data_IF_276493086744
#
_entry.id   IF_276493086744
#
_cell.length_a   1.000
_cell.length_b   1.000
_cell.length_c   1.000
_cell.angle_alpha   90.00
_cell.angle_beta   90.00
_cell.angle_gamma   90.00
#
_symmetry.space_group_name_H-M   'P 1'
#
loop_
_entity.id
_entity.type
_entity.pdbx_description
1 polymer ?
#
# COMPACT_ATOMS: atom_id res chain seq x y z
N UNK A 1 15.22 6.40 2.85
CA UNK A 1 14.72 7.12 2.08
C UNK A 1 13.31 7.12 1.48
N UNK A 2 12.97 8.25 0.87
CA UNK A 2 11.32 8.53 0.51
C UNK A 2 11.37 8.91 -0.72
N UNK A 3 10.50 7.66 -1.62
CA UNK A 3 10.34 7.70 -2.87
C UNK A 3 8.95 8.06 -2.99
N UNK A 4 8.49 8.75 -4.42
CA UNK A 4 7.30 9.05 -4.53
C UNK A 4 7.10 9.17 -6.36
N UNK A 5 6.30 8.82 -7.16
CA UNK A 5 5.90 9.10 -7.94
C UNK A 5 5.29 10.31 -8.08
N UNK A 6 5.23 11.13 -8.63
CA UNK A 6 5.05 12.50 -8.94
C UNK A 6 4.54 13.08 -10.62
N UNK A 7 3.78 14.54 -10.50
CA UNK A 7 3.46 14.70 -11.96
C UNK A 7 3.96 16.96 -11.81
N UNK A 8 4.76 16.87 -12.38
CA UNK A 8 4.88 18.73 -11.84
C UNK A 8 4.89 19.31 -13.69
N UNK A 9 4.03 18.71 -14.44
CA UNK A 9 3.63 18.54 -15.52
C UNK A 9 2.60 17.68 -16.56
N UNK A 10 3.02 17.23 -17.60
CA UNK A 10 1.87 16.12 -18.20
C UNK A 10 2.61 15.19 -18.42
N UNK A 11 3.64 14.46 -17.54
CA UNK A 11 3.95 13.14 -17.25
C UNK A 11 4.68 12.64 -15.69
N UNK A 12 4.15 11.17 -15.66
CA UNK A 12 4.54 11.14 -14.37
C UNK A 12 6.20 10.73 -13.98
N UNK A 13 6.79 10.92 -12.97
CA UNK A 13 8.33 11.19 -12.95
C UNK A 13 8.59 10.27 -11.18
N UNK A 14 9.54 9.52 -11.38
CA UNK A 14 10.17 8.95 -10.36
C UNK A 14 10.72 9.93 -9.74
N UNK A 15 10.93 10.16 -8.16
CA UNK A 15 11.74 11.44 -7.45
C UNK A 15 11.91 11.01 -5.87
N UNK A 16 13.09 11.44 -5.43
CA UNK A 16 12.97 11.56 -4.23
C UNK A 16 12.96 12.65 -3.25
N UNK A 17 12.26 12.46 -1.91
CA UNK A 17 12.05 13.48 -1.30
C UNK A 17 12.81 13.47 -0.16
N UNK A 18 13.39 14.61 -0.15
CA UNK A 18 14.29 15.25 0.92
C UNK A 18 14.10 16.26 1.78
N UNK A 19 14.07 16.89 3.06
CA UNK A 19 13.42 18.03 3.07
C UNK A 19 12.42 19.03 2.56
N UNK A 20 10.93 18.81 2.49
CA UNK A 20 10.28 18.84 1.59
C UNK A 20 10.06 19.75 0.14
N UNK A 21 11.26 18.77 -0.39
CA UNK A 21 11.77 19.11 -2.08
C UNK A 21 11.90 17.49 -2.62
N UNK A 22 10.98 17.49 -3.71
CA UNK A 22 11.25 16.64 -4.44
C UNK A 22 12.67 16.32 -5.54
N UNK A 23 13.74 15.28 -5.39
CA UNK A 23 14.26 15.50 -6.61
C UNK A 23 14.53 14.73 -7.71
N UNK A 24 14.04 14.93 -9.04
CA UNK A 24 13.96 13.96 -9.73
C UNK A 24 15.29 13.28 -9.78
N UNK A 25 14.33 11.74 -10.35
CA UNK A 25 15.60 10.65 -10.23
C UNK A 25 15.30 10.68 -11.79
N UNK A 26 16.76 9.96 -12.20
CA UNK A 26 16.93 9.97 -13.72
C UNK A 26 16.55 7.96 -14.00
N UNK A 27 15.11 7.80 -14.09
CA UNK A 27 14.76 6.75 -14.12
C UNK A 27 13.05 6.94 -14.98
N UNK A 28 12.60 6.13 -15.71
CA UNK A 28 11.64 5.93 -16.50
C UNK A 28 10.30 6.15 -15.64
N UNK A 29 10.22 5.35 -14.78
CA UNK A 29 9.30 4.69 -13.02
C UNK A 29 10.33 4.16 -12.07
N UNK A 30 9.55 4.10 -10.77
CA UNK A 30 10.23 3.29 -9.85
C UNK A 30 10.46 2.05 -9.35
N UNK A 31 9.60 1.10 -10.88
CA UNK A 31 9.59 -0.34 -11.15
C UNK A 31 11.20 -0.54 -11.52
N UNK A 32 11.50 0.47 -12.72
CA UNK A 32 12.55 0.88 -12.95
C UNK A 32 14.17 0.77 -11.76
N UNK A 33 13.79 1.92 -11.04
CA UNK A 33 14.84 2.01 -10.40
C UNK A 33 15.08 0.68 -9.01
N UNK A 34 13.81 0.09 -8.88
CA UNK A 34 14.04 -0.81 -7.75
C UNK A 34 14.99 -2.01 -8.92
N UNK A 35 14.78 -2.11 -10.02
CA UNK A 35 15.49 -3.60 -10.66
C UNK A 35 17.11 -2.70 -10.67
N UNK A 36 16.97 -1.48 -10.87
CA UNK A 36 18.79 -0.79 -10.82
C UNK A 36 19.34 -1.36 -9.34
N UNK A 37 18.83 -1.38 -8.49
CA UNK A 37 18.81 -2.02 -7.13
C UNK A 37 19.79 -0.67 -6.42
N UNK A 38 21.20 -1.35 -5.99
CA UNK A 38 22.45 -0.68 -4.98
C UNK A 38 22.53 0.98 -5.85
N UNK A 39 22.31 0.43 -7.47
CA UNK A 39 23.13 1.47 -8.32
C UNK A 39 22.35 2.47 -8.34
N UNK A 40 20.78 2.05 -8.55
CA UNK A 40 19.88 3.35 -8.60
C UNK A 40 19.84 3.94 -6.97
N UNK A 41 19.72 2.95 -5.66
CA UNK A 41 20.00 3.74 -4.12
C UNK A 41 21.35 4.79 -4.17
N UNK A 42 22.70 4.59 -5.17
CA UNK A 42 24.12 5.43 -4.73
C UNK A 42 23.35 6.61 -5.46
N UNK A 43 22.75 5.90 -6.76
CA UNK A 43 22.41 7.54 -7.36
C UNK A 43 21.80 8.54 -7.28
N UNK A 44 20.78 8.37 -6.21
CA UNK A 44 19.76 8.86 -5.70
C UNK A 44 20.08 9.42 -4.14
N UNK A 45 21.36 8.62 -3.57
CA UNK A 45 21.99 9.46 -2.61
C UNK A 45 22.98 10.48 -2.83
N UNK A 46 23.84 10.04 -4.17
CA UNK A 46 24.56 11.07 -4.55
C UNK A 46 23.84 12.81 -5.43
N UNK A 47 22.06 12.42 -5.86
CA UNK A 47 21.84 13.80 -6.23
C UNK A 47 20.86 14.47 -4.48
N UNK A 48 20.74 13.65 -4.03
CA UNK A 48 20.32 14.08 -2.42
C UNK A 48 21.66 15.28 -1.54
N UNK A 49 23.02 14.22 -2.10
CA UNK A 49 24.23 15.21 -1.61
C UNK A 49 24.69 16.43 -1.94
N UNK A 50 23.98 16.69 -3.47
CA UNK A 50 24.13 17.78 -4.57
C UNK A 50 23.26 18.05 -5.56
N UNK A 51 21.74 18.19 -5.09
CA UNK A 51 21.06 18.30 -6.06
C UNK A 51 20.98 19.37 -7.36
N UNK A 52 20.91 19.54 -8.14
CA UNK A 52 20.92 20.42 -9.16
C UNK A 52 18.96 21.07 -9.14
N UNK A 53 19.36 22.59 -9.21
CA UNK A 53 18.10 23.08 -8.88
C UNK A 53 17.01 22.81 -10.17
N UNK A 54 17.65 22.68 -11.22
CA UNK A 54 16.56 21.94 -12.65
C UNK A 54 15.74 20.92 -12.26
N UNK A 55 16.10 20.28 -11.48
CA UNK A 55 15.90 18.84 -10.77
C UNK A 55 15.14 18.96 -9.73
N UNK A 56 14.71 19.63 -9.21
CA UNK A 56 14.29 20.18 -7.66
C UNK A 56 12.43 20.65 -7.96
N UNK A 57 11.36 20.19 -7.20
CA UNK A 57 10.90 20.91 -7.10
C UNK A 57 9.81 21.11 -5.56
N UNK A 58 9.37 21.66 -5.03
CA UNK A 58 9.03 22.04 -3.82
C UNK A 58 7.76 20.75 -3.46
N UNK A 59 7.85 19.90 -2.95
CA UNK A 59 6.70 18.94 -2.92
C UNK A 59 5.39 19.65 -2.54
N UNK A 60 5.04 20.27 -2.12
CA UNK A 60 3.85 21.19 -1.97
C UNK A 60 3.61 21.55 -3.58
N UNK A 61 4.39 22.07 -4.63
CA UNK A 61 3.75 22.18 -5.87
C UNK A 61 3.64 20.97 -6.97
N UNK A 62 4.11 19.54 -6.66
CA UNK A 62 3.56 18.96 -7.43
C UNK A 62 2.71 17.92 -6.70
N UNK A 63 1.61 17.11 -8.02
CA UNK A 63 0.98 16.45 -7.75
C UNK A 63 1.57 15.04 -7.28
N UNK A 64 1.19 14.27 -6.35
CA UNK A 64 1.59 12.99 -5.78
C UNK A 64 0.38 12.08 -6.61
N UNK A 65 1.30 11.13 -6.53
CA UNK A 65 0.43 9.80 -7.70
C UNK A 65 0.89 8.28 -6.74
N UNK A 66 0.09 7.37 -7.17
CA UNK A 66 0.40 6.40 -6.59
C UNK A 66 2.04 5.88 -6.97
N UNK A 67 3.10 5.60 -5.63
CA UNK A 67 4.40 5.37 -5.68
C UNK A 67 4.49 4.09 -7.00
N UNK A 68 3.83 2.80 -7.37
CA UNK A 68 4.30 1.94 -8.12
C UNK A 68 2.05 2.02 -8.73
N UNK A 69 2.52 3.13 -9.89
CA UNK A 69 1.36 2.46 -10.19
C UNK A 69 0.78 1.56 -11.02
N UNK A 70 1.79 0.72 -11.72
CA UNK A 70 1.26 -0.54 -12.32
C UNK A 70 2.63 -1.31 -11.66
N UNK A 71 2.20 -2.12 -9.96
CA UNK A 71 3.17 -3.27 -9.72
C UNK A 71 2.78 -4.28 -10.81
N UNK A 72 3.96 -5.31 -10.94
CA UNK A 72 4.24 -6.13 -11.65
C UNK A 72 3.47 -7.53 -11.07
N UNK A 73 3.05 -7.24 -9.80
CA UNK A 73 1.83 -7.96 -9.09
C UNK A 73 1.60 -7.09 -7.91
N UNK A 74 -0.11 -7.10 -7.84
CA UNK A 74 -0.20 -6.90 -6.66
C UNK A 74 -1.36 -7.50 -6.09
N UNK A 75 -0.42 -8.04 -4.62
CA UNK A 75 -0.88 -9.78 -3.88
C UNK A 75 -1.05 -8.73 -2.83
N UNK A 76 -2.74 -8.97 -2.07
CA UNK A 76 -3.25 -8.74 -1.03
C UNK A 76 -3.17 -10.23 0.06
N UNK A 77 -3.18 -9.78 1.49
CA UNK A 77 -3.51 -11.11 2.27
C UNK A 77 -4.75 -10.53 2.81
N UNK A 78 -5.65 -11.98 2.79
CA UNK A 78 -6.80 -11.88 3.87
C UNK A 78 -6.91 -11.59 5.14
N UNK A 79 -7.82 -11.96 6.10
CA UNK A 79 -7.98 -11.84 7.75
C UNK A 79 -6.33 -12.28 7.94
N UNK A 80 -5.47 -11.41 8.10
CA UNK A 80 -4.23 -11.15 8.85
C UNK A 80 -3.79 -10.59 10.24
N UNK A 81 -5.05 -9.94 10.74
CA UNK A 81 -5.22 -9.76 12.30
C UNK A 81 -5.72 -10.57 12.82
N UNK A 82 -4.99 -10.47 14.04
CA UNK A 82 -5.71 -11.51 15.42
C UNK A 82 -6.74 -10.74 15.94
N UNK A 83 -6.96 -9.46 16.23
CA UNK A 83 -7.96 -8.50 16.66
C UNK A 83 -9.40 -8.42 15.62
N UNK A 84 -8.84 -8.62 14.30
CA UNK A 84 -9.68 -8.61 13.66
C UNK A 84 -10.94 -10.00 12.77
N UNK A 85 -9.81 -11.54 13.28
CA UNK A 85 -10.37 -12.58 13.38
C UNK A 85 -11.13 -12.28 14.46
N UNK A 86 -10.92 -11.92 15.86
CA UNK A 86 -11.79 -11.75 16.91
C UNK A 86 -13.40 -10.93 16.18
N UNK A 87 -13.08 -9.55 15.81
CA UNK A 87 -14.15 -9.02 15.54
C UNK A 87 -14.97 -10.20 14.43
N UNK A 88 -14.66 -10.19 13.80
CA UNK A 88 -15.36 -11.34 12.73
C UNK A 88 -15.85 -12.62 12.92
N UNK A 89 -15.45 -13.02 14.59
CA UNK A 89 -16.27 -14.28 14.98
C UNK A 89 -15.21 -15.44 13.98
N UNK A 90 -14.50 -15.37 13.30
CA UNK A 90 -13.65 -15.74 12.74
C UNK A 90 -12.38 -16.93 12.86
N UNK A 91 -12.41 -18.09 13.12
CA UNK A 91 -10.99 -18.51 13.11
C UNK A 91 -9.59 -17.90 12.66
N UNK A 92 -8.20 -18.51 13.47
CA UNK A 92 -7.30 -17.72 13.01
C UNK A 92 -6.79 -18.82 11.88
N UNK A 93 -6.46 -18.07 10.58
CA UNK A 93 -6.50 -19.28 8.94
C UNK A 93 -4.80 -19.69 10.10
N UNK A 94 -4.69 -21.19 9.61
CA UNK A 94 -3.90 -21.85 9.73
C UNK A 94 -2.52 -21.54 8.77
N UNK A 95 -2.82 -20.72 7.34
CA UNK A 95 -2.15 -19.97 6.06
C UNK A 95 -2.77 -19.14 5.42
N UNK A 96 -1.97 -18.15 5.03
CA UNK A 96 -2.76 -16.72 4.29
C UNK A 96 -3.63 -17.08 3.25
N UNK A 97 -4.70 -16.51 3.87
CA UNK A 97 -5.31 -16.27 1.96
C UNK A 97 -4.82 -15.42 1.38
N UNK A 98 -4.73 -15.87 0.36
CA UNK A 98 -3.56 -14.96 -1.08
C UNK A 98 -5.13 -14.85 -1.74
N UNK A 99 -5.09 -13.51 -2.62
CA UNK A 99 -5.80 -12.47 -3.30
C UNK A 99 -4.89 -11.62 -3.80
N UNK A 100 -5.75 -10.94 -5.72
CA UNK A 100 -4.90 -9.96 -5.86
C UNK A 100 -6.09 -8.90 -5.95
N UNK A 101 -5.28 -7.28 -6.49
CA UNK A 101 -6.22 -6.35 -7.11
C UNK A 101 -5.37 -6.14 -8.75
N UNK A 102 -5.98 -5.76 -9.39
CA UNK A 102 -5.06 -5.38 -10.20
C UNK A 102 -4.92 -3.68 -10.44
N UNK A 103 -4.52 -4.01 -11.47
CA UNK A 103 -3.30 -2.34 -11.42
C UNK A 103 -4.60 -1.30 -12.33
N UNK A 104 -5.97 -1.45 -12.87
CA UNK A 104 -6.96 -0.52 -12.75
C UNK A 104 -7.43 -0.10 -11.76
N UNK A 105 -7.22 -0.56 -10.64
CA UNK A 105 -7.83 -0.19 -9.17
C UNK A 105 -6.66 0.71 -8.42
N UNK A 106 -6.01 1.09 -8.66
CA UNK A 106 -4.63 1.73 -8.13
C UNK A 106 -4.40 3.01 -8.28
N UNK A 107 -4.90 3.85 -7.61
CA UNK A 107 -4.96 5.57 -7.09
C UNK A 107 -3.85 6.16 -6.64
N UNK A 108 -3.76 7.06 -6.92
CA UNK A 108 -2.38 7.88 -5.94
C UNK A 108 -3.39 9.23 -4.94
N UNK A 109 -2.65 9.63 -4.23
CA UNK A 109 -2.91 10.45 -2.79
C UNK A 109 -3.84 11.42 -3.86
N UNK A 110 -5.23 12.06 -3.31
CA UNK A 110 -6.17 12.80 -3.52
C UNK A 110 -6.89 12.68 -4.76
N UNK A 111 -6.67 11.50 -4.84
CA UNK A 111 -7.30 10.67 -6.18
C UNK A 111 -9.10 10.14 -5.76
N UNK A 112 -9.70 10.42 -6.04
CA UNK A 112 -11.06 10.31 -6.16
C UNK A 112 -11.40 8.83 -5.79
N UNK A 113 -12.00 7.99 -5.38
CA UNK A 113 -12.50 6.78 -4.97
C UNK A 113 -13.79 6.43 -5.60
N UNK A 114 -13.85 5.98 -6.99
CA UNK A 114 -15.03 6.02 -7.72
C UNK A 114 -16.16 5.00 -6.57
N UNK A 115 -17.45 5.34 -6.23
CA UNK A 115 -18.89 4.53 -6.01
C UNK A 115 -19.54 3.85 -7.02
N UNK A 116 -19.36 2.77 -7.42
CA UNK A 116 -19.66 1.98 -8.25
C UNK A 116 -21.41 1.50 -8.15
N UNK A 117 -22.18 2.46 -8.67
CA UNK A 117 -23.45 1.77 -8.65
C UNK A 117 -24.19 0.59 -8.78
N UNK A 118 -23.24 -0.10 -8.44
CA UNK A 118 -23.72 -1.70 -8.51
C UNK A 118 -23.68 -2.23 -7.55
N UNK A 119 -22.82 -1.73 -6.50
CA UNK A 119 -22.69 -1.96 -4.89
C UNK A 119 -23.16 -0.86 -4.08
N UNK A 120 -23.83 -1.53 -2.75
CA UNK A 120 -24.42 -0.89 -1.67
C UNK A 120 -23.36 -0.86 -0.62
N UNK A 121 -22.32 -2.05 -0.96
CA UNK A 121 -21.08 -2.10 0.42
C UNK A 121 -19.95 -2.13 -0.10
N UNK A 122 -19.48 -0.51 -0.50
CA UNK A 122 -18.48 -0.16 -0.33
C UNK A 122 -17.60 -0.03 0.61
N UNK A 123 -16.73 -0.62 1.79
CA UNK A 123 -16.26 -0.53 2.54
C UNK A 123 -14.41 -0.50 2.54
N UNK A 124 -13.95 0.77 3.26
CA UNK A 124 -12.17 0.72 3.73
C UNK A 124 -11.74 -0.60 4.46
N UNK A 125 -10.22 -0.28 4.06
CA UNK A 125 -9.16 -1.23 4.72
C UNK A 125 -8.11 -0.72 4.77
N UNK A 126 -7.57 -0.06 5.95
CA UNK A 126 -6.18 0.13 6.22
C UNK A 126 -5.29 -1.06 6.12
N UNK A 127 -4.39 -0.66 5.82
CA UNK A 127 -3.21 -1.74 5.24
C UNK A 127 -2.46 -1.27 4.87
N UNK A 128 -0.97 -1.72 5.80
CA UNK A 128 0.48 -1.58 5.69
C UNK A 128 0.86 -2.15 4.49
N UNK A 129 1.59 -2.05 3.13
CA UNK A 129 1.91 -2.86 2.15
C UNK A 129 3.47 -3.07 2.34
N UNK A 130 4.15 -3.94 1.89
CA UNK A 130 5.52 -4.06 1.51
C UNK A 130 5.91 -4.02 0.21
N UNK A 131 7.23 -3.62 -0.32
CA UNK A 131 7.28 -3.72 -1.71
C UNK A 131 8.72 -4.59 -1.80
N UNK A 132 8.72 -5.33 -3.05
CA UNK A 132 9.80 -5.81 -3.10
C UNK A 132 10.90 -5.26 -3.53
N UNK A 133 12.00 -5.64 -3.17
CA UNK A 133 13.26 -4.56 -4.11
C UNK A 133 14.11 -5.64 -5.35
N UNK A 134 14.24 -6.69 -4.50
CA UNK A 134 15.16 -7.99 -5.17
C UNK A 134 14.72 -8.93 -5.55
N UNK A 135 14.79 -9.40 -6.47
CA UNK A 135 13.99 -10.70 -7.15
C UNK A 135 14.06 -11.74 -5.78
N UNK A 136 13.33 -12.40 -5.80
CA UNK A 136 13.60 -13.43 -4.39
C UNK A 136 12.37 -14.71 -5.14
N UNK A 137 12.87 -16.29 -5.03
CA UNK A 137 12.08 -17.24 -5.28
C UNK A 137 12.91 -18.40 -3.81
N UNK A 138 11.95 -19.09 -3.71
CA UNK A 138 12.29 -19.98 -2.25
C UNK A 138 12.91 -19.39 -1.15
N UNK A 139 12.58 -17.83 -1.08
CA UNK A 139 13.15 -17.15 -0.11
C UNK A 139 13.25 -17.85 1.53
N UNK A 140 14.41 -18.20 2.33
CA UNK A 140 14.01 -18.34 3.62
C UNK A 140 13.57 -17.27 4.75
N UNK A 141 12.62 -17.28 5.74
CA UNK A 141 12.03 -16.59 6.92
C UNK A 141 13.12 -15.16 6.84
N UNK A 142 14.29 -15.98 7.60
CA UNK A 142 15.41 -15.10 7.88
C UNK A 142 16.26 -14.01 6.94
N UNK A 143 16.36 -14.43 5.67
CA UNK A 143 16.65 -13.66 4.12
C UNK A 143 15.40 -12.41 3.82
N UNK A 144 13.68 -12.53 4.22
CA UNK A 144 12.69 -11.39 4.01
C UNK A 144 13.46 -10.12 3.69
N UNK A 145 14.46 -9.62 4.33
CA UNK A 145 15.13 -8.21 4.58
C UNK A 145 16.07 -7.86 3.43
N UNK A 146 16.34 -9.05 2.53
CA UNK A 146 17.03 -8.89 1.36
C UNK A 146 16.04 -8.77 0.53
N UNK A 147 14.85 -9.13 0.45
CA UNK A 147 13.97 -9.17 -1.23
C UNK A 147 13.14 -7.52 -0.54
N UNK A 148 12.63 -7.26 0.53
CA UNK A 148 12.25 -5.88 0.49
C UNK A 148 12.43 -5.06 0.38
N UNK A 149 12.05 -3.81 -0.57
CA UNK A 149 12.95 -2.57 -0.35
C UNK A 149 12.42 -1.41 0.88
N UNK A 150 11.21 -1.39 1.63
CA UNK A 150 10.27 -0.70 1.88
C UNK A 150 8.63 -0.96 2.07
N UNK A 151 8.40 0.14 2.79
CA UNK A 151 6.60 0.28 2.86
C UNK A 151 6.01 1.59 2.46
N UNK A 152 4.91 1.09 1.98
CA UNK A 152 3.87 1.98 1.63
C UNK A 152 2.44 1.92 2.21
N UNK A 153 1.44 3.01 2.28
CA UNK A 153 0.36 2.39 2.87
C UNK A 153 -0.44 2.39 1.99
N UNK A 154 -2.01 0.95 1.74
CA UNK A 154 -2.92 0.89 1.05
C UNK A 154 -4.19 1.26 1.61
N UNK A 155 -5.39 1.68 1.26
CA UNK A 155 -6.60 1.13 1.62
C UNK A 155 -7.03 0.52 0.21
N UNK A 156 -7.31 -0.82 1.06
CA UNK A 156 -7.80 -1.94 -0.15
C UNK A 156 -9.37 -1.80 0.28
N UNK A 157 -9.92 -1.36 -0.40
CA UNK A 157 -11.52 -0.82 -0.80
C UNK A 157 -12.13 -1.54 -1.62
N UNK A 158 -13.43 -2.01 -0.66
CA UNK A 158 -13.80 -3.65 -0.99
C UNK A 158 -15.53 -3.39 -0.97
N UNK A 159 -15.97 -4.16 -2.37
CA UNK A 159 -17.35 -4.13 -2.34
C UNK A 159 -17.74 -5.42 -1.86
N UNK A 160 -18.50 -5.56 -0.39
CA UNK A 160 -18.89 -6.56 0.13
C UNK A 160 -19.88 -7.67 -0.50
N UNK A 161 -20.56 -7.08 -1.20
CA UNK A 161 -21.54 -8.08 -1.88
C UNK A 161 -21.00 -8.26 -3.00
N UNK A 162 -20.12 -7.93 -3.56
CA UNK A 162 -19.69 -8.77 -4.58
C UNK A 162 -18.42 -9.86 -4.19
N UNK A 163 -17.57 -9.14 -3.31
CA UNK A 163 -16.48 -10.26 -2.31
C UNK A 163 -17.23 -11.19 -1.96
N UNK A 164 -18.60 -11.50 -1.52
CA UNK A 164 -18.74 -12.43 -1.29
C UNK A 164 -19.78 -13.45 -1.78
N UNK A 165 -19.96 -13.02 -2.94
CA UNK A 165 -21.17 -13.51 -4.07
C UNK A 165 -20.75 -14.79 -4.01
N UNK A 166 -18.92 -14.73 -4.62
CA UNK A 166 -18.64 -16.08 -4.72
C UNK A 166 -17.43 -16.19 -3.92
N UNK A 167 -16.48 -17.71 -3.67
CA UNK A 167 -15.70 -17.89 -2.66
C UNK A 167 -14.16 -16.99 -3.26
N UNK A 168 -14.70 -16.50 -4.59
CA UNK A 168 -13.13 -16.03 -4.89
C UNK A 168 -13.87 -14.40 -4.76
N UNK A 169 -12.39 -13.64 -4.22
CA UNK A 169 -12.62 -11.98 -3.74
C UNK A 169 -12.44 -11.11 -4.75
N UNK A 170 -11.70 -11.01 -5.67
CA UNK A 170 -10.78 -10.56 -6.41
C UNK A 170 -12.22 -9.77 -7.32
N UNK A 171 -13.82 -9.69 -7.60
CA UNK A 171 -14.41 -9.17 -8.28
C UNK A 171 -14.64 -7.85 -7.05
N UNK A 172 -14.81 -8.49 -5.98
CA UNK A 172 -15.43 -7.28 -4.78
C UNK A 172 -13.91 -6.37 -5.19
N UNK A 173 -12.77 -6.57 -4.76
CA UNK A 173 -11.82 -6.00 -4.58
C UNK A 173 -10.58 -4.88 -5.70
N UNK A 174 -11.11 -5.31 -7.43
CA UNK A 174 -10.69 -4.82 -8.13
C UNK A 174 -11.31 -4.01 -8.95
N UNK A 175 -12.83 -3.41 -8.34
CA UNK A 175 -13.30 -2.09 -9.04
C UNK A 175 -12.05 -1.01 -9.37
N UNK A 176 -12.44 -0.58 -10.54
CA UNK A 176 -11.62 0.80 -10.67
C UNK A 176 -11.44 1.80 -9.41
N UNK A 177 -10.39 2.37 -9.25
CA UNK A 177 -10.09 3.10 -8.41
C UNK A 177 -9.55 2.52 -6.81
N UNK A 178 -10.13 1.32 -6.49
CA UNK A 178 -10.86 0.15 -5.25
C UNK A 178 -8.79 0.12 -4.83
N UNK A 179 -7.68 0.75 -4.82
CA UNK A 179 -6.60 0.80 -4.18
C UNK A 179 -5.76 1.64 -4.33
N UNK A 180 -6.56 2.59 -3.48
CA UNK A 180 -5.57 4.15 -3.29
C UNK A 180 -4.26 3.77 -2.50
N UNK A 181 -3.03 4.04 -3.13
CA UNK A 181 -2.03 3.84 -2.29
C UNK A 181 -0.65 4.53 -2.29
N UNK A 182 -0.29 5.01 -1.32
CA UNK A 182 1.05 6.30 -0.64
C UNK A 182 1.15 6.51 0.23
N UNK A 183 1.54 7.70 0.89
CA UNK A 183 1.73 8.88 -0.19
C UNK A 183 3.11 8.56 -0.47
N UNK A 184 4.25 7.63 -0.45
CA UNK A 184 5.46 7.28 -0.40
C UNK A 184 5.80 5.86 -0.08
N UNK A 185 6.61 5.55 -1.39
CA UNK A 185 7.46 4.46 -0.81
C UNK A 185 8.55 4.60 0.34
N UNK A 186 8.70 4.33 1.52
CA UNK A 186 9.57 4.61 2.33
C UNK A 186 10.38 3.05 2.81
N UNK A 187 11.60 3.84 2.54
CA UNK A 187 12.43 2.21 2.51
C UNK A 187 12.73 1.63 3.58
N UNK A 188 13.01 0.34 3.70
CA UNK A 188 13.40 -0.52 4.90
C UNK A 188 14.40 0.18 6.21
N UNK A 189 15.10 0.66 5.90
CA UNK A 189 16.32 1.61 6.59
C UNK A 189 15.24 2.44 7.42
N UNK A 190 14.14 3.06 7.11
CA UNK A 190 13.54 4.27 8.08
C UNK A 190 12.57 3.75 8.88
N UNK A 191 12.17 2.36 8.80
CA UNK A 191 11.49 1.86 9.16
C UNK A 191 12.16 0.81 10.53
N UNK A 192 12.31 1.04 11.86
CA UNK A 192 12.60 0.26 13.21
C UNK A 192 12.07 -0.97 12.79
N UNK A 193 10.57 -1.43 13.20
CA UNK A 193 10.25 -2.43 12.97
C UNK A 193 8.68 -2.15 12.22
N UNK A 194 8.65 -3.02 11.30
CA UNK A 194 7.15 -2.98 10.65
C UNK A 194 6.48 -3.39 10.96
N UNK A 195 6.82 -4.63 12.45
CA UNK A 195 5.58 -5.15 13.35
C UNK A 195 5.28 -4.98 14.24
N UNK A 196 5.66 -3.40 14.12
CA UNK A 196 5.05 -2.58 15.81
C UNK A 196 4.59 -1.37 15.29
N UNK A 197 3.79 -0.61 14.35
CA UNK A 197 3.60 0.14 13.95
C UNK A 197 1.91 0.33 14.28
N UNK A 198 1.43 1.74 14.19
CA UNK A 198 0.16 2.29 14.75
C UNK A 198 -0.28 1.96 13.46
N UNK A 199 -1.35 1.76 13.25
CA UNK A 199 -2.27 1.83 11.95
C UNK A 199 -3.82 2.33 12.32
N UNK A 200 -4.12 3.29 11.31
CA UNK A 200 -5.53 3.55 11.15
C UNK A 200 -6.24 3.97 10.73
N UNK A 201 -7.58 3.85 10.47
CA UNK A 201 -8.43 4.71 9.07
C UNK A 201 -9.60 5.80 10.09
N UNK A 202 -9.51 6.64 9.03
CA UNK A 202 -10.92 8.01 10.00
C UNK A 202 -11.17 7.61 8.56
N UNK A 203 -12.93 8.28 8.74
CA UNK A 203 -14.09 8.23 7.68
C UNK A 203 -14.81 9.48 7.93
N UNK A 204 -14.21 10.88 7.32
CA UNK A 204 -15.34 11.61 7.76
C UNK A 204 -14.89 12.32 8.98
N UNK A 205 -13.19 12.94 9.45
CA UNK A 205 -12.40 12.87 10.82
C UNK A 205 -13.26 11.98 12.33
N UNK A 206 -13.83 10.64 11.45
CA UNK A 206 -14.23 9.76 12.97
C UNK A 206 -13.32 8.62 12.49
N UNK A 207 -12.42 7.98 13.80
CA UNK A 207 -11.40 7.15 13.59
C UNK A 207 -12.43 6.01 13.40
N UNK A 208 -12.35 4.58 12.52
CA UNK A 208 -12.90 3.76 12.04
C UNK A 208 -12.13 2.55 13.20
N UNK A 209 -10.77 2.33 12.23
CA UNK A 209 -9.94 1.86 12.49
C UNK A 209 -8.50 2.36 13.46
N UNK A 210 -8.70 1.44 14.32
CA UNK A 210 -7.36 1.79 15.45
C UNK A 210 -6.73 0.66 15.52
N UNK A 211 -5.38 0.15 15.84
CA UNK A 211 -4.72 -1.24 15.68
C UNK A 211 -3.49 -0.83 15.89
N UNK A 212 -2.48 -2.06 15.96
CA UNK A 212 -1.24 -2.19 15.27
C UNK A 212 -0.32 -3.34 14.68
N UNK A 213 0.20 -3.47 13.53
CA UNK A 213 0.74 -4.19 13.00
C UNK A 213 1.24 -5.41 13.84
N UNK A 214 1.78 -5.24 15.27
CA UNK A 214 1.60 -6.00 15.89
C UNK A 214 0.86 -7.31 16.25
N UNK A 215 -0.58 -7.06 15.69
CA UNK A 215 -1.37 -8.02 15.26
C UNK A 215 -1.37 -8.87 14.36
N UNK A 216 -0.51 -8.67 13.50
CA UNK A 216 -0.51 -9.41 12.44
C UNK A 216 -0.42 -11.12 12.60
N UNK A 217 -1.01 -11.66 12.00
CA UNK A 217 -1.21 -13.43 11.89
C UNK A 217 0.23 -13.80 11.42
N UNK A 218 0.36 -13.72 10.08
CA UNK A 218 1.51 -14.03 9.52
C UNK A 218 2.33 -12.46 9.24
N UNK A 219 3.60 -12.57 9.73
CA UNK A 219 4.54 -11.17 9.59
C UNK A 219 5.03 -11.68 8.05
N UNK A 220 5.69 -10.03 7.97
CA UNK A 220 6.35 -10.20 6.70
C UNK A 220 7.34 -11.07 6.27
N UNK A 221 8.14 -11.83 7.07
CA UNK A 221 9.12 -12.95 7.27
C UNK A 221 8.53 -14.09 6.52
N UNK A 222 7.18 -14.30 7.11
CA UNK A 222 6.20 -15.69 6.57
C UNK A 222 5.50 -15.56 5.50
N UNK A 223 5.15 -14.36 5.29
CA UNK A 223 4.54 -13.70 3.93
C UNK A 223 5.54 -13.64 2.74
N UNK A 224 6.81 -13.74 3.02
CA UNK A 224 7.83 -13.67 1.94
C UNK A 224 8.55 -14.56 1.65
N UNK A 225 8.37 -15.48 3.01
CA UNK A 225 8.90 -16.94 2.27
C UNK A 225 7.59 -17.78 1.59
N UNK A 226 6.25 -17.37 2.42
CA UNK A 226 4.81 -18.22 1.11
C UNK A 226 4.48 -17.98 0.07
N UNK A 227 4.92 -16.83 -0.14
CA UNK A 227 4.58 -16.30 -1.66
C UNK A 227 5.66 -16.43 -2.37
N UNK A 228 7.30 -16.65 -1.95
CA UNK A 228 8.10 -17.13 -2.75
C UNK A 228 8.29 -18.57 -3.04
N UNK A 229 7.41 -19.34 -2.42
CA UNK A 229 7.27 -20.71 -2.58
C UNK A 229 6.56 -21.13 -3.97
N UNK A 230 5.75 -20.63 -3.95
CA UNK A 230 4.84 -20.29 -5.35
C UNK A 230 5.56 -19.59 -6.52
N UNK A 231 5.49 -18.52 -6.19
CA UNK A 231 6.03 -17.54 -7.18
C UNK A 231 6.94 -16.85 -6.99
N UNK A 232 7.76 -16.08 -8.33
CA UNK A 232 9.13 -15.60 -8.25
C UNK A 232 8.45 -14.06 -7.24
N UNK A 233 9.38 -13.86 -6.78
CA UNK A 233 9.05 -12.09 -6.08
C UNK A 233 9.66 -11.48 -7.24
N UNK A 234 9.04 -10.05 -7.59
CA UNK A 234 10.01 -9.42 -8.16
C UNK A 234 9.91 -7.94 -8.37
N UNK A 235 10.86 -7.01 -8.27
CA UNK A 235 11.36 -5.64 -7.71
C UNK A 235 9.84 -5.00 -8.51
N UNK A 236 9.55 -4.42 -7.32
CA UNK A 236 8.13 -3.52 -7.55
C UNK A 236 6.71 -4.36 -7.46
N UNK A 237 7.00 -5.54 -7.00
CA UNK A 237 5.34 -6.23 -6.59
C UNK A 237 5.23 -5.73 -5.19
N UNK A 238 4.56 -5.29 -5.43
CA UNK A 238 3.49 -4.86 -3.89
C UNK A 238 3.08 -6.16 -2.94
N UNK A 239 3.01 -6.18 -1.79
CA UNK A 239 2.42 -7.25 -1.09
C UNK A 239 1.41 -6.35 0.11
N UNK A 240 0.15 -6.06 0.24
CA UNK A 240 -0.69 -5.52 1.08
C UNK A 240 -0.79 -6.88 2.07
N UNK A 241 -0.75 -6.08 3.66
CA UNK A 241 -0.99 -7.21 4.38
C UNK A 241 -1.92 -7.48 5.44
N UNK A 242 -2.81 -7.17 5.08
CA UNK A 242 -4.33 -7.17 5.64
C UNK A 242 -4.66 -6.01 6.85
N UNK A 243 -6.03 -5.87 6.83
CA UNK A 243 -6.30 -4.93 7.63
C UNK A 243 -6.59 -5.59 9.21
N UNK A 244 -6.51 -4.01 10.37
CA UNK A 244 -7.11 -4.52 11.18
C UNK A 244 -8.96 -4.11 11.59
N UNK A 245 -9.07 -4.37 12.43
CA UNK A 245 -10.59 -4.49 12.92
C UNK A 245 -11.18 -3.47 12.81
N UNK A 246 -12.17 -3.21 12.57
CA UNK A 246 -13.77 -1.76 12.91
C UNK A 246 -13.67 -1.43 11.28
N UNK A 247 -13.74 -2.53 10.38
CA UNK A 247 -13.89 -2.60 8.81
C UNK A 247 -15.87 -2.14 9.21
N UNK A 248 -16.03 -1.70 7.60
CA UNK A 248 -17.90 -1.16 7.97
C UNK A 248 -18.63 -1.89 7.77
N UNK A 249 -18.43 -3.33 7.41
CA UNK A 249 -19.71 -4.19 7.34
C UNK A 249 -19.35 -4.97 8.96
N UNK A 250 -18.75 -4.68 9.74
CA UNK A 250 -18.57 -5.23 10.90
C UNK A 250 -19.29 -4.58 11.94
N UNK A 251 -19.43 -3.75 11.36
CA UNK A 251 -20.33 -2.39 12.48
C UNK A 251 -21.44 -2.63 12.76
N UNK A 252 -22.34 -2.20 13.95
CA UNK A 252 -23.59 -2.39 14.01
C UNK A 252 -24.30 -1.00 14.30
N UNK A 253 -24.89 -0.54 13.31
CA UNK A 253 -24.91 -0.75 12.18
C UNK A 253 -24.25 -0.62 11.02
N UNK A 254 -23.65 -1.20 10.07
CA UNK A 254 -22.65 -1.62 9.15
C UNK A 254 -22.46 0.27 8.87
N UNK A 255 -21.69 0.44 8.35
CA UNK A 255 -21.15 1.76 7.90
C UNK A 255 -19.96 1.74 6.56
N UNK A 256 -21.45 2.17 5.22
CA UNK A 256 -20.09 1.93 4.10
C UNK A 256 -20.21 3.40 3.45
N UNK A 257 -19.10 3.10 2.68
CA UNK A 257 -18.64 4.54 1.89
C UNK A 257 -20.17 5.20 0.95
N UNK A 258 -19.53 6.17 0.92
CA UNK A 258 -20.80 6.99 0.16
C UNK A 258 -20.04 8.30 -0.51
N UNK A 259 -20.20 8.42 -1.86
CA UNK A 259 -20.39 9.89 -2.13
C UNK A 259 -20.22 11.06 -1.33
N UNK A 260 -18.90 12.08 -1.30
CA UNK A 260 -18.70 12.87 -0.64
C UNK A 260 -17.87 12.29 0.33
N UNK A 261 -17.70 10.93 1.08
CA UNK A 261 -16.68 10.54 2.23
C UNK A 261 -15.33 11.32 2.32
N UNK A 262 -14.70 10.95 2.97
CA UNK A 262 -13.27 11.29 3.08
C UNK A 262 -12.74 10.05 3.57
N UNK A 263 -11.81 9.59 3.10
CA UNK A 263 -10.89 8.68 3.77
C UNK A 263 -9.49 8.55 3.75
N UNK A 264 -9.49 9.13 5.60
CA UNK A 264 -7.63 8.78 5.78
C UNK A 264 -6.87 7.49 6.77
N UNK A 265 -6.31 6.97 6.11
CA UNK A 265 -5.48 5.97 6.34
C UNK A 265 -4.03 6.28 6.73
N UNK A 266 -3.65 5.88 8.13
CA UNK A 266 -2.45 6.35 8.29
C UNK A 266 -1.37 5.37 8.63
N UNK A 267 -0.46 4.93 8.81
CA UNK A 267 0.45 4.05 9.34
C UNK A 267 1.83 4.68 10.06
N UNK A 268 1.89 4.88 10.96
CA UNK A 268 3.13 5.56 11.92
C UNK A 268 4.65 5.14 10.90
N UNK A 269 5.26 6.04 11.14
CA UNK A 269 6.53 6.55 10.12
C UNK A 269 6.41 6.61 8.13
N UNK A 270 5.28 6.42 8.09
CA UNK A 270 4.79 6.32 6.72
C UNK A 270 3.75 7.66 6.66
N UNK A 271 3.19 8.33 7.44
CA UNK A 271 2.30 9.51 6.80
C UNK A 271 0.72 8.91 7.10
N UNK A 272 0.27 9.76 6.00
CA UNK A 272 -1.36 9.77 5.53
C UNK A 272 -1.48 9.11 4.29
N UNK A 273 -2.48 8.73 4.08
CA UNK A 273 -3.32 8.50 2.58
C UNK A 273 -4.49 8.91 2.55
N UNK A 274 -4.92 9.83 2.00
CA UNK A 274 -6.23 10.66 1.73
C UNK A 274 -6.80 10.84 0.82
N UNK A 275 -7.92 10.81 0.17
CA UNK A 275 -8.68 10.17 -0.78
C UNK A 275 -10.27 10.50 -0.27
N UNK A 276 -11.11 11.29 -1.10
CA UNK A 276 -12.33 11.70 -1.18
C UNK A 276 -13.18 10.35 -2.18
N UNK A 277 -14.24 9.96 -1.81
CA UNK A 277 -15.66 9.52 -2.47
C UNK A 277 -16.15 9.85 -3.14
N UNK A 278 -16.92 9.37 -4.51
CA UNK A 278 -17.59 9.94 -5.42
C UNK A 278 -18.38 9.46 -5.98
#
# INVERSE_FOLDING_TARGET
MRLITFSAGDHPQPGLVVNQKVIELPYPDLVAFLEDGDRARQTALKLAGNPSAAAMHPLSAVRLLAPLPKPPKFICIGLNYRDHAIESGLPIPATPTVFAKYSNAVIGPGDTIQIPQVSQEVDYEAELAFVIGRRGKHVAPAQWKDCVFGYTIVNDVSARDFQRATSQWIIGKTFDTFAPMGPELVSADEIEDPHNLRISCEVNGRVLQDSSTSQLIFRIPELVAYLSQVMTLEPGDVVSTGTPPGVGFARKPPIFLQPGDEVVVKVEGLGELRNRCR
#
